data_IF_721942762024
#
_entry.id   IF_721942762024
#
_cell.length_a   1.000
_cell.length_b   1.000
_cell.length_c   1.000
_cell.angle_alpha   90.00
_cell.angle_beta   90.00
_cell.angle_gamma   90.00
#
_symmetry.space_group_name_H-M   'P 1'
#
loop_
_entity.id
_entity.type
_entity.pdbx_description
1 polymer ?
#
# COMPACT_ATOMS: atom_id res chain seq x y z
N UNK A 1 13.60 -9.58 -1.39
CA UNK A 1 13.34 -7.44 -1.64
C UNK A 1 12.25 -7.54 -0.69
N UNK A 2 11.23 -7.20 -1.30
CA UNK A 2 9.73 -7.35 -0.76
C UNK A 2 9.58 -8.08 0.15
N UNK A 3 10.09 -9.34 0.26
CA UNK A 3 9.96 -10.44 0.91
C UNK A 3 10.97 -9.64 2.61
N UNK A 4 11.66 -8.71 2.78
CA UNK A 4 11.63 -8.26 3.93
C UNK A 4 10.52 -7.36 4.71
N UNK A 5 9.65 -7.45 3.95
CA UNK A 5 8.40 -6.58 4.54
C UNK A 5 7.94 -7.62 5.60
N UNK A 6 7.58 -8.92 4.88
CA UNK A 6 7.26 -9.60 5.56
C UNK A 6 7.92 -9.97 6.77
N UNK A 7 9.08 -9.85 7.03
CA UNK A 7 9.87 -10.44 8.44
C UNK A 7 9.68 -8.86 9.28
N UNK A 8 9.89 -7.79 8.73
CA UNK A 8 9.27 -6.67 9.72
C UNK A 8 7.77 -6.48 10.10
N UNK A 9 6.68 -6.82 9.37
CA UNK A 9 5.57 -6.72 9.66
C UNK A 9 5.25 -8.03 10.47
N UNK A 10 6.06 -8.99 10.45
CA UNK A 10 5.78 -10.04 11.70
C UNK A 10 6.60 -9.21 12.96
N UNK A 11 7.17 -8.89 13.06
CA UNK A 11 7.90 -8.11 14.11
C UNK A 11 6.92 -7.27 14.88
N UNK A 12 6.22 -6.37 14.34
CA UNK A 12 4.99 -5.85 14.61
C UNK A 12 3.86 -6.13 14.71
N UNK A 13 3.57 -7.68 14.59
CA UNK A 13 2.40 -8.12 14.37
C UNK A 13 1.73 -8.88 15.88
N UNK A 14 1.56 -8.68 16.78
CA UNK A 14 1.08 -8.84 17.84
C UNK A 14 -0.25 -10.17 17.47
N UNK A 15 -1.28 -9.41 17.04
CA UNK A 15 -2.43 -9.93 16.73
C UNK A 15 -3.01 -9.31 15.40
N UNK A 16 -3.80 -10.22 15.03
CA UNK A 16 -4.57 -9.61 13.70
C UNK A 16 -5.69 -11.21 13.78
N UNK A 17 -6.94 -10.18 12.70
CA UNK A 17 -7.96 -10.77 13.03
C UNK A 17 -8.10 -11.57 12.08
N UNK A 18 -8.95 -13.23 12.13
CA UNK A 18 -9.43 -13.78 10.81
C UNK A 18 -9.92 -13.12 9.63
N UNK A 19 -9.44 -13.35 8.71
CA UNK A 19 -10.78 -12.86 7.46
C UNK A 19 -11.83 -13.58 7.19
N UNK A 20 -11.98 -14.74 7.62
CA UNK A 20 -13.21 -15.63 7.87
C UNK A 20 -14.12 -15.16 9.07
N UNK A 21 -13.84 -14.92 10.48
CA UNK A 21 -14.45 -15.07 11.18
C UNK A 21 -14.69 -13.63 12.10
N UNK A 22 -13.31 -12.92 12.01
CA UNK A 22 -12.74 -11.79 12.74
C UNK A 22 -12.27 -12.27 14.19
N UNK A 23 -11.99 -13.40 14.59
CA UNK A 23 -11.59 -13.95 15.69
C UNK A 23 -9.79 -13.73 16.00
N UNK A 24 -9.30 -13.48 16.84
CA UNK A 24 -8.10 -13.33 16.74
C UNK A 24 -7.11 -14.24 16.27
N UNK A 25 -6.11 -14.17 15.56
CA UNK A 25 -4.84 -14.91 15.67
C UNK A 25 -4.07 -14.30 16.62
N UNK A 26 -3.11 -14.69 17.52
CA UNK A 26 -2.02 -14.21 18.47
C UNK A 26 -0.71 -14.94 17.99
N UNK A 27 0.02 -13.92 17.17
CA UNK A 27 1.45 -13.78 17.56
C UNK A 27 2.12 -14.21 18.72
N UNK A 28 2.47 -15.33 18.90
CA UNK A 28 2.79 -15.73 20.44
C UNK A 28 4.43 -15.70 20.74
N UNK A 29 5.36 -15.91 19.38
CA UNK A 29 6.98 -16.04 19.46
C UNK A 29 6.99 -16.03 18.03
N UNK A 30 8.29 -15.44 17.83
CA UNK A 30 9.17 -15.52 16.36
C UNK A 30 10.44 -15.90 16.20
N UNK A 31 10.71 -16.25 15.39
CA UNK A 31 12.33 -16.78 15.57
C UNK A 31 12.59 -16.15 14.05
N UNK A 32 14.11 -16.61 13.37
CA UNK A 32 14.53 -16.25 11.89
C UNK A 32 13.81 -16.69 10.79
N UNK A 33 12.79 -17.62 11.62
CA UNK A 33 12.94 -18.79 10.21
C UNK A 33 11.29 -18.89 10.57
N UNK A 34 10.10 -18.66 11.72
CA UNK A 34 8.89 -19.07 12.17
C UNK A 34 7.88 -18.05 12.64
N UNK A 35 7.00 -18.19 12.67
CA UNK A 35 5.56 -17.27 13.25
C UNK A 35 4.91 -18.22 14.38
N UNK A 36 4.95 -18.34 15.32
CA UNK A 36 4.28 -19.41 16.41
C UNK A 36 2.87 -18.78 16.80
N UNK A 37 2.08 -19.56 16.36
CA UNK A 37 0.18 -18.68 16.45
C UNK A 37 -0.41 -19.39 17.16
N UNK A 38 -1.69 -18.67 17.84
CA UNK A 38 -2.50 -19.29 18.37
C UNK A 38 -3.95 -18.84 18.45
N UNK A 39 -4.60 -19.62 17.41
CA UNK A 39 -6.18 -18.99 17.56
C UNK A 39 -7.20 -19.48 18.36
N UNK A 40 -8.17 -19.29 18.94
CA UNK A 40 -9.29 -19.75 19.66
C UNK A 40 -10.27 -20.00 18.57
N UNK A 41 -10.04 -20.99 18.27
CA UNK A 41 -11.30 -22.10 17.00
C UNK A 41 -12.20 -21.95 18.21
N UNK A 42 -13.17 -22.01 17.57
CA UNK A 42 -14.84 -22.75 17.99
C UNK A 42 -14.95 -23.96 17.59
N UNK A 43 -14.90 -25.14 17.97
CA UNK A 43 -14.92 -26.38 17.97
C UNK A 43 -16.21 -26.81 17.43
N UNK A 44 -16.29 -26.89 15.68
CA UNK A 44 -17.29 -26.85 15.13
C UNK A 44 -18.07 -28.52 15.60
N UNK A 45 -17.33 -29.59 16.16
CA UNK A 45 -17.84 -30.80 16.86
C UNK A 45 -18.40 -30.87 18.35
N UNK A 46 -18.08 -29.75 19.08
CA UNK A 46 -18.36 -29.34 20.13
C UNK A 46 -19.89 -29.04 20.91
N UNK A 47 -20.26 -29.48 21.57
CA UNK A 47 -21.45 -29.56 22.49
C UNK A 47 -21.20 -28.59 23.38
N UNK A 48 -19.96 -28.07 23.22
CA UNK A 48 -20.11 -27.36 24.47
C UNK A 48 -18.90 -25.99 24.13
N UNK A 49 -19.65 -24.69 24.35
CA UNK A 49 -19.01 -23.59 23.56
C UNK A 49 -17.92 -23.40 24.17
N UNK A 50 -16.71 -24.43 24.57
CA UNK A 50 -15.20 -24.00 25.00
C UNK A 50 -14.37 -23.69 23.90
N UNK A 51 -14.02 -22.80 24.02
CA UNK A 51 -13.02 -22.54 22.99
C UNK A 51 -11.82 -22.99 23.02
N UNK A 52 -11.28 -23.79 22.66
CA UNK A 52 -9.49 -24.70 22.81
C UNK A 52 -8.81 -23.74 21.98
N UNK A 53 -7.74 -23.27 22.24
CA UNK A 53 -6.47 -22.62 22.04
C UNK A 53 -5.78 -23.73 21.01
N UNK A 54 -5.77 -23.77 19.65
CA UNK A 54 -5.29 -24.62 18.71
C UNK A 54 -3.70 -23.68 18.40
N UNK A 55 -2.94 -24.66 17.95
CA UNK A 55 -1.28 -23.88 17.97
C UNK A 55 -0.78 -24.55 16.71
N UNK A 56 -0.49 -23.72 16.00
CA UNK A 56 0.33 -23.83 14.74
C UNK A 56 1.62 -22.82 14.18
N UNK A 57 2.17 -23.40 13.41
CA UNK A 57 4.28 -22.68 13.15
C UNK A 57 3.73 -22.42 11.38
N UNK A 58 3.96 -21.09 11.17
CA UNK A 58 4.10 -20.63 9.71
C UNK A 58 5.26 -20.39 9.73
N UNK A 59 5.83 -20.68 8.40
CA UNK A 59 7.24 -20.54 8.25
C UNK A 59 7.34 -19.55 7.04
N UNK A 60 8.05 -18.42 7.29
CA UNK A 60 8.82 -16.87 6.93
C UNK A 60 8.46 -17.68 4.84
N UNK A 61 8.89 -18.53 4.93
CA UNK A 61 9.31 -19.31 3.56
C UNK A 61 7.99 -18.77 2.81
N UNK A 62 6.52 -19.63 3.17
CA UNK A 62 5.46 -19.95 3.16
C UNK A 62 4.98 -18.48 2.75
N UNK A 63 4.88 -17.62 3.79
CA UNK A 63 4.40 -16.31 3.62
C UNK A 63 5.00 -15.55 2.58
N UNK A 64 6.61 -15.63 2.08
CA UNK A 64 7.25 -14.96 1.69
C UNK A 64 6.76 -15.65 -0.49
N UNK A 65 6.46 -16.91 -0.15
CA UNK A 65 6.04 -17.55 -1.45
C UNK A 65 4.45 -16.90 -1.70
N UNK A 66 3.84 -16.64 -1.00
CA UNK A 66 2.53 -16.60 -0.85
C UNK A 66 2.40 -14.82 -1.53
N UNK A 67 3.42 -14.10 -0.88
CA UNK A 67 3.23 -12.58 -1.26
C UNK A 67 4.10 -13.18 -2.63
N UNK A 68 4.75 -13.63 -3.14
CA UNK A 68 5.50 -13.37 -4.70
C UNK A 68 4.61 -14.42 -5.36
N UNK A 69 3.53 -15.41 -5.10
CA UNK A 69 2.20 -15.77 -6.04
C UNK A 69 1.33 -14.27 -6.31
N UNK A 70 0.95 -13.65 -4.90
CA UNK A 70 0.16 -12.29 -5.52
C UNK A 70 0.82 -11.33 -6.39
N UNK A 71 2.23 -11.09 -6.23
CA UNK A 71 3.22 -10.09 -6.86
C UNK A 71 2.92 -10.19 -8.61
N UNK A 72 3.10 -11.65 -8.70
CA UNK A 72 3.12 -12.20 -9.95
C UNK A 72 1.57 -12.11 -10.50
N UNK A 73 0.29 -13.23 -9.76
CA UNK A 73 -0.29 -13.27 -10.50
C UNK A 73 -1.68 -12.62 -10.14
N UNK A 74 -0.90 -11.17 -9.58
CA UNK A 74 -2.36 -10.23 -9.14
C UNK A 74 -2.77 -10.20 -8.04
N UNK A 75 -3.49 -11.83 -8.25
CA UNK A 75 -4.57 -12.46 -6.89
C UNK A 75 -3.95 -13.69 -6.42
N UNK A 76 -4.35 -13.68 -5.15
CA UNK A 76 -4.27 -15.27 -4.63
C UNK A 76 -5.65 -15.51 -4.16
N UNK A 77 -5.93 -16.79 -3.95
CA UNK A 77 -6.97 -17.90 -3.49
C UNK A 77 -6.39 -18.17 -2.27
N UNK A 78 -7.32 -18.75 -1.45
CA UNK A 78 -7.20 -19.64 -0.43
C UNK A 78 -6.93 -20.80 -1.16
N UNK A 79 -7.64 -21.37 -2.15
CA UNK A 79 -7.22 -22.59 -3.22
C UNK A 79 -5.91 -22.70 -3.55
N UNK A 80 -4.78 -21.81 -3.79
CA UNK A 80 -3.77 -21.14 -3.99
C UNK A 80 -2.53 -21.64 -3.05
N UNK A 81 -2.79 -21.88 -2.15
CA UNK A 81 -2.03 -22.32 -0.54
C UNK A 81 -2.42 -23.67 -0.48
N UNK A 82 -1.73 -24.28 0.13
CA UNK A 82 -1.29 -25.43 0.28
C UNK A 82 -1.31 -25.44 2.46
N UNK A 83 -2.38 -26.31 2.76
CA UNK A 83 -2.32 -26.41 4.72
C UNK A 83 -3.36 -26.97 4.82
N UNK A 84 -3.80 -26.99 6.07
CA UNK A 84 -4.85 -26.59 6.79
C UNK A 84 -5.34 -25.21 6.59
N UNK A 85 -7.11 -25.20 6.57
CA UNK A 85 -7.65 -24.12 6.46
C UNK A 85 -7.25 -23.18 7.05
N UNK A 86 -6.57 -23.40 8.68
CA UNK A 86 -6.68 -22.41 9.63
C UNK A 86 -5.23 -21.77 9.19
N UNK A 87 -3.76 -22.70 8.74
CA UNK A 87 -2.78 -22.61 7.72
C UNK A 87 -2.95 -21.01 7.31
N UNK A 88 -4.06 -21.52 5.95
CA UNK A 88 -4.48 -20.84 4.67
C UNK A 88 -5.08 -18.96 4.93
N UNK A 89 -5.93 -19.13 6.07
CA UNK A 89 -6.69 -18.53 6.91
C UNK A 89 -5.82 -17.20 7.48
N UNK A 90 -4.37 -17.79 8.26
CA UNK A 90 -3.47 -17.28 8.92
C UNK A 90 -2.64 -16.26 7.47
N UNK A 91 -2.18 -17.23 6.20
CA UNK A 91 -1.27 -16.48 5.69
C UNK A 91 -1.85 -15.41 4.66
N UNK A 92 -3.31 -15.69 4.55
CA UNK A 92 -4.41 -14.31 3.58
C UNK A 92 -4.39 -12.70 4.69
N UNK A 93 -4.24 -13.55 5.80
CA UNK A 93 -5.09 -12.29 6.99
C UNK A 93 -4.15 -11.44 7.27
N UNK A 94 -2.70 -12.22 6.98
CA UNK A 94 -1.42 -11.76 7.29
C UNK A 94 -1.29 -10.81 6.17
N UNK A 95 -1.20 -11.35 4.93
CA UNK A 95 -0.90 -10.58 3.84
C UNK A 95 -1.36 -9.48 3.68
N UNK A 96 -3.07 -9.46 4.00
CA UNK A 96 -3.92 -8.29 3.93
C UNK A 96 -3.96 -7.07 5.22
N UNK A 97 -2.45 -7.18 5.97
CA UNK A 97 -2.09 -6.27 6.50
C UNK A 97 -1.31 -5.24 5.96
N UNK A 98 -1.16 -5.77 4.52
CA UNK A 98 0.27 -4.61 3.87
C UNK A 98 -1.05 -3.62 3.18
N UNK A 99 -0.76 -2.45 3.29
CA UNK A 99 -1.94 -1.62 2.80
C UNK A 99 -1.80 -1.11 1.53
N UNK A 100 -1.18 -2.12 0.54
CA UNK A 100 -1.01 -2.43 -0.72
C UNK A 100 -1.93 -3.34 -1.25
N UNK A 101 -2.70 -4.27 -0.11
CA UNK A 101 -3.18 -5.14 -0.53
C UNK A 101 -4.74 -5.36 -0.15
N UNK A 102 -5.84 -5.77 -1.89
CA UNK A 102 -7.16 -5.97 -1.14
C UNK A 102 -7.45 -7.03 -0.61
N UNK A 103 -8.44 -6.94 0.52
CA UNK A 103 -9.21 -8.55 0.56
C UNK A 103 -10.39 -8.56 0.39
N UNK A 104 -11.05 -9.57 -0.45
CA UNK A 104 -12.63 -9.64 -1.06
C UNK A 104 -12.88 -10.89 -0.84
N UNK A 105 -14.34 -10.98 -0.09
CA UNK A 105 -14.70 -12.57 -0.63
C UNK A 105 -15.66 -13.12 -1.55
N UNK A 106 -15.70 -13.87 -2.16
CA UNK A 106 -16.19 -14.55 -3.78
C UNK A 106 -16.68 -15.72 -3.81
N UNK A 107 -17.85 -16.51 -3.46
CA UNK A 107 -18.27 -17.45 -3.39
C UNK A 107 -17.49 -18.26 -2.45
N UNK A 108 -17.66 -17.92 -1.07
CA UNK A 108 -16.86 -18.35 -0.11
C UNK A 108 -15.67 -18.31 0.43
N UNK A 109 -14.96 -18.42 -0.99
CA UNK A 109 -13.37 -18.61 -1.11
C UNK A 109 -12.99 -16.93 -0.14
N UNK A 110 -11.91 -16.72 0.08
CA UNK A 110 -11.13 -15.44 0.13
C UNK A 110 -10.15 -15.35 -0.50
N UNK A 111 -10.08 -13.89 -1.70
CA UNK A 111 -8.93 -13.70 -2.17
C UNK A 111 -8.87 -12.23 -1.79
N UNK A 112 -7.25 -12.38 -2.26
CA UNK A 112 -6.35 -10.63 -2.06
C UNK A 112 -6.01 -10.50 -3.65
N UNK A 113 -5.99 -9.55 -3.22
CA UNK A 113 -5.50 -8.47 -4.76
C UNK A 113 -4.66 -7.30 -4.53
N UNK A 114 -3.93 -7.07 -5.31
CA UNK A 114 -3.01 -5.77 -5.43
C UNK A 114 -3.84 -4.53 -5.85
N UNK A 115 -3.37 -3.39 -5.15
CA UNK A 115 -3.85 -2.18 -5.54
C UNK A 115 -3.41 -1.64 -6.70
N UNK A 116 -4.39 -1.31 -7.71
CA UNK A 116 -4.06 -0.47 -8.88
C UNK A 116 -4.25 0.99 -8.83
N UNK A 117 -2.76 1.73 -8.90
CA UNK A 117 -2.78 2.97 -9.35
C UNK A 117 -2.09 3.58 -10.75
N UNK A 118 -2.89 4.46 -11.20
CA UNK A 118 -2.41 4.98 -12.47
C UNK A 118 -1.19 6.39 -12.25
N UNK A 119 -0.29 6.28 -12.99
CA UNK A 119 0.22 7.21 -13.33
C UNK A 119 0.31 9.04 -13.23
N UNK A 120 -1.17 8.92 -13.78
CA UNK A 120 -1.75 10.48 -13.19
C UNK A 120 -2.37 10.56 -11.53
N UNK A 121 -2.52 9.53 -10.92
CA UNK A 121 -2.74 9.38 -9.47
C UNK A 121 -1.50 9.38 -8.53
N UNK A 122 -0.53 9.63 -9.00
CA UNK A 122 1.56 10.10 -8.30
C UNK A 122 1.74 11.31 -8.40
N UNK A 123 2.27 11.68 -7.54
CA UNK A 123 3.00 12.36 -7.33
C UNK A 123 4.41 12.41 -7.87
N UNK A 124 4.21 13.68 -9.15
CA UNK A 124 5.11 13.87 -10.43
C UNK A 124 6.35 15.06 -10.32
N UNK A 125 6.38 15.47 -9.31
CA UNK A 125 7.04 17.18 -8.98
C UNK A 125 7.55 16.79 -7.49
N UNK A 126 8.49 17.76 -7.53
CA UNK A 126 8.57 17.99 -6.17
C UNK A 126 8.60 19.33 -5.60
N UNK A 127 8.05 19.09 -4.26
CA UNK A 127 7.46 19.96 -3.36
C UNK A 127 7.12 21.32 -3.25
N UNK A 128 8.70 21.89 -3.57
CA UNK A 128 8.90 23.16 -3.37
C UNK A 128 8.05 23.95 -4.48
N UNK A 129 8.32 23.40 -6.07
CA UNK A 129 7.77 23.41 -7.57
C UNK A 129 6.67 23.54 -7.30
N UNK A 130 5.99 22.54 -6.39
CA UNK A 130 4.34 22.19 -6.33
C UNK A 130 3.91 23.68 -5.89
N UNK A 131 4.51 23.96 -4.83
CA UNK A 131 3.96 25.09 -3.84
C UNK A 131 4.08 26.32 -4.08
N UNK A 132 5.54 26.78 -4.93
CA UNK A 132 5.37 28.20 -6.00
C UNK A 132 4.16 28.12 -7.04
N UNK A 133 3.78 26.95 -7.40
CA UNK A 133 2.88 27.21 -8.40
C UNK A 133 1.78 26.90 -7.80
N UNK A 134 1.25 26.58 -6.54
CA UNK A 134 -0.02 26.68 -5.71
C UNK A 134 0.12 28.36 -5.46
N UNK A 135 1.13 29.18 -4.96
CA UNK A 135 0.94 30.11 -4.69
C UNK A 135 0.77 30.91 -6.08
N UNK A 136 1.62 30.57 -7.01
CA UNK A 136 1.37 31.59 -8.25
C UNK A 136 -0.23 31.85 -8.33
N UNK A 137 -0.34 30.17 -8.52
CA UNK A 137 -2.01 30.21 -8.52
C UNK A 137 -3.39 30.75 -7.93
N UNK A 138 -2.85 30.91 -6.39
CA UNK A 138 -3.57 31.41 -5.89
C UNK A 138 -3.53 33.15 -5.38
N UNK A 139 -2.89 33.33 -6.00
CA UNK A 139 -2.49 34.94 -5.95
C UNK A 139 -2.93 35.42 -7.52
N UNK A 140 -3.76 34.75 -8.29
CA UNK A 140 -4.20 34.87 -9.64
C UNK A 140 -3.09 35.50 -10.39
N UNK A 141 -1.87 35.14 -10.37
CA UNK A 141 -0.49 35.42 -10.99
C UNK A 141 -0.41 34.13 -12.48
N UNK A 142 -0.72 33.22 -12.19
CA UNK A 142 -0.88 32.21 -13.01
C UNK A 142 -2.41 31.46 -13.45
N UNK A 143 -2.89 31.27 -14.56
CA UNK A 143 -3.74 29.77 -14.71
C UNK A 143 -3.50 28.78 -14.84
N UNK A 144 -3.31 27.77 -14.08
CA UNK A 144 -3.53 25.85 -14.48
C UNK A 144 -3.87 25.76 -15.74
N UNK A 145 -4.80 26.42 -16.12
CA UNK A 145 -5.17 25.92 -17.67
C UNK A 145 -4.43 26.13 -18.82
N UNK A 146 -3.54 26.97 -18.74
CA UNK A 146 -2.72 27.63 -19.31
C UNK A 146 -1.57 27.02 -19.82
N UNK A 147 -0.71 26.18 -19.28
CA UNK A 147 0.30 25.97 -19.37
C UNK A 147 1.13 25.35 -20.18
N UNK A 148 0.14 25.00 -21.41
CA UNK A 148 0.75 24.94 -22.83
C UNK A 148 1.09 25.76 -23.85
N UNK A 149 0.10 27.16 -23.57
CA UNK A 149 0.15 28.21 -24.02
C UNK A 149 1.22 29.46 -23.62
N UNK A 150 1.46 29.33 -22.64
CA UNK A 150 2.47 30.08 -21.70
C UNK A 150 4.04 29.75 -21.57
N UNK A 151 4.37 28.34 -21.12
CA UNK A 151 5.61 27.62 -21.16
C UNK A 151 5.98 26.77 -22.47
N UNK A 152 7.32 26.63 -22.42
CA UNK A 152 7.39 25.89 -23.32
C UNK A 152 8.40 24.55 -23.03
N UNK A 153 9.24 23.91 -23.50
CA UNK A 153 10.63 22.94 -23.07
C UNK A 153 10.61 22.42 -21.52
N UNK A 154 11.51 22.96 -20.89
CA UNK A 154 11.49 22.38 -19.27
C UNK A 154 10.84 22.91 -18.86
N UNK A 155 10.56 24.39 -18.83
CA UNK A 155 9.46 25.29 -17.98
C UNK A 155 7.88 24.24 -18.24
N UNK A 156 7.66 24.19 -19.26
CA UNK A 156 6.27 23.43 -19.83
C UNK A 156 6.09 21.91 -19.08
N UNK A 157 7.36 20.92 -19.19
CA UNK A 157 7.25 20.19 -18.04
C UNK A 157 7.07 20.01 -16.83
N UNK A 158 7.90 20.72 -15.97
CA UNK A 158 7.76 20.87 -14.43
C UNK A 158 6.34 21.61 -14.02
N UNK A 159 5.96 23.06 -14.63
CA UNK A 159 4.51 23.26 -14.26
C UNK A 159 3.36 22.10 -14.93
N UNK A 160 3.46 21.42 -16.05
CA UNK A 160 2.44 20.07 -16.60
C UNK A 160 2.18 18.95 -15.20
N UNK A 161 3.40 18.95 -15.09
CA UNK A 161 3.38 18.05 -13.52
C UNK A 161 3.58 18.16 -12.85
N UNK A 162 3.37 19.47 -11.96
CA UNK A 162 3.04 20.86 -10.89
C UNK A 162 1.57 20.27 -10.98
N UNK A 163 1.13 21.02 -12.25
CA UNK A 163 -0.29 20.64 -12.63
C UNK A 163 -0.90 19.56 -11.65
N UNK A 164 -0.67 18.47 -12.48
CA UNK A 164 -1.06 17.38 -11.65
C UNK A 164 -1.28 16.61 -10.61
N UNK A 165 -0.16 17.21 -9.55
CA UNK A 165 0.02 16.57 -8.56
C UNK A 165 -0.55 17.93 -7.66
N UNK A 166 -1.11 19.09 -8.11
CA UNK A 166 -2.11 20.22 -7.35
C UNK A 166 -3.72 19.84 -7.50
N UNK A 167 -3.85 18.89 -8.85
CA UNK A 167 -4.92 17.88 -9.14
C UNK A 167 -5.39 16.93 -8.18
N UNK A 168 -4.19 16.23 -8.06
CA UNK A 168 -4.27 15.09 -6.87
C UNK A 168 -4.68 15.73 -5.23
N UNK A 169 -4.05 16.70 -4.80
CA UNK A 169 -4.32 17.58 -3.92
C UNK A 169 -5.53 18.32 -4.12
N UNK A 170 -6.49 18.31 -4.78
CA UNK A 170 -7.74 19.12 -4.41
C UNK A 170 -8.16 20.33 -4.91
N UNK A 171 -6.58 20.76 -5.33
CA UNK A 171 -6.46 22.41 -5.38
C UNK A 171 -7.09 22.87 -7.17
N UNK A 172 -7.14 22.02 -7.89
CA UNK A 172 -7.54 21.77 -9.34
C UNK A 172 -8.49 21.22 -9.73
N UNK A 173 -9.49 21.65 -10.67
CA UNK A 173 -10.72 20.71 -11.61
C UNK A 173 -11.42 20.12 -10.27
N UNK A 174 -11.40 19.40 -9.41
CA UNK A 174 -12.64 18.95 -9.12
C UNK A 174 -12.27 19.56 -7.19
N UNK A 175 -12.47 21.08 -7.47
CA UNK A 175 -11.56 21.67 -6.32
C UNK A 175 -12.76 21.09 -4.71
N UNK A 176 -12.12 20.72 -3.96
CA UNK A 176 -12.06 20.97 -2.63
C UNK A 176 -12.46 22.24 -1.84
N UNK A 177 -13.67 22.99 -1.97
CA UNK A 177 -13.95 24.51 -1.49
C UNK A 177 -13.11 24.32 -0.04
N UNK A 178 -13.36 23.46 0.30
CA UNK A 178 -12.99 23.21 2.14
C UNK A 178 -11.52 23.42 2.20
N UNK A 179 -11.04 22.80 1.67
CA UNK A 179 -9.27 22.35 1.35
C UNK A 179 -8.50 23.87 1.10
N UNK A 180 -9.24 24.34 -0.01
CA UNK A 180 -8.60 26.02 -0.32
C UNK A 180 -9.26 26.73 0.69
N UNK A 181 -10.33 26.48 1.62
CA UNK A 181 -11.06 27.61 2.50
C UNK A 181 -9.51 27.05 3.93
N UNK A 182 -9.46 26.25 4.39
CA UNK A 182 -8.73 25.67 4.97
C UNK A 182 -6.83 26.59 5.08
N UNK A 183 -6.53 26.30 3.80
CA UNK A 183 -5.28 26.51 3.68
C UNK A 183 -5.35 27.62 3.41
N UNK A 184 -6.05 28.96 2.91
CA UNK A 184 -6.44 30.45 2.93
C UNK A 184 -6.35 30.94 4.37
N UNK A 185 -6.67 30.36 5.36
CA UNK A 185 -7.04 30.45 6.85
C UNK A 185 -5.83 29.84 7.62
N UNK A 186 -5.04 29.10 7.30
CA UNK A 186 -4.29 28.54 7.88
C UNK A 186 -3.09 28.94 8.24
N UNK A 187 -2.58 29.17 9.54
CA UNK A 187 -1.45 29.92 9.65
C UNK A 187 0.21 28.70 9.51
N UNK A 188 -0.40 27.30 9.52
CA UNK A 188 0.91 26.65 9.38
C UNK A 188 -0.11 25.82 8.07
N UNK A 189 0.19 26.56 6.86
CA UNK A 189 -0.07 25.55 5.56
C UNK A 189 1.13 24.72 5.28
N UNK A 190 1.54 24.22 5.52
CA UNK A 190 2.33 22.55 5.84
C UNK A 190 1.96 21.57 6.12
N UNK A 191 0.99 21.86 7.15
CA UNK A 191 0.17 20.83 7.72
C UNK A 191 -1.00 20.69 6.90
N UNK A 192 -1.50 21.79 6.46
CA UNK A 192 -3.02 21.72 5.88
C UNK A 192 -2.47 20.69 4.77
N UNK A 193 -1.26 21.01 4.09
CA UNK A 193 -0.75 20.13 2.72
C UNK A 193 -0.62 18.67 3.55
N UNK A 194 0.07 18.51 4.27
CA UNK A 194 0.05 17.38 5.00
C UNK A 194 -1.12 16.33 5.16
N UNK A 195 -2.10 16.99 5.74
CA UNK A 195 -3.29 16.08 5.86
C UNK A 195 -3.77 16.14 4.63
N UNK A 196 -3.95 17.01 3.04
CA UNK A 196 -3.91 16.37 1.96
C UNK A 196 -3.44 15.16 1.15
N UNK A 197 -2.18 15.34 1.45
CA UNK A 197 -1.06 13.93 1.26
C UNK A 197 -1.49 12.97 2.11
N UNK A 198 -2.16 12.98 3.36
CA UNK A 198 -3.11 11.83 4.26
C UNK A 198 -4.04 11.03 4.08
N UNK A 199 -5.10 11.57 2.87
CA UNK A 199 -5.68 11.33 2.10
C UNK A 199 -5.70 10.50 0.65
N UNK A 200 -4.50 10.74 0.43
CA UNK A 200 -4.13 10.26 -0.67
C UNK A 200 -3.62 8.56 -0.51
N UNK A 201 -4.30 7.74 -0.98
CA UNK A 201 -3.67 5.85 -0.60
C UNK A 201 -2.49 5.54 -0.69
N UNK A 202 -1.60 6.07 -1.83
CA UNK A 202 -0.20 5.80 -2.38
C UNK A 202 0.75 6.48 -1.22
N UNK A 203 0.21 7.45 -0.72
CA UNK A 203 1.39 8.17 0.06
C UNK A 203 0.97 7.25 1.47
N UNK A 204 -0.08 7.19 2.17
CA UNK A 204 -0.78 5.68 3.68
C UNK A 204 0.81 5.05 3.26
N UNK A 205 0.58 4.38 1.86
CA UNK A 205 0.92 2.90 1.74
C UNK A 205 2.74 3.57 1.54
N UNK A 206 2.97 4.01 1.31
CA UNK A 206 4.29 5.08 1.21
C UNK A 206 5.15 5.24 2.91
N UNK A 207 4.16 5.78 3.47
CA UNK A 207 4.64 6.06 5.08
C UNK A 207 4.47 4.88 5.86
N UNK A 208 3.63 3.70 5.47
CA UNK A 208 3.58 2.93 6.55
C UNK A 208 4.43 1.93 6.03
N UNK A 209 4.98 1.80 4.87
CA UNK A 209 6.00 1.01 4.92
C UNK A 209 7.66 2.05 5.33
N UNK A 210 7.73 2.52 4.98
CA UNK A 210 9.14 3.65 5.91
C UNK A 210 8.90 3.46 7.30
N UNK A 211 7.60 3.13 7.85
CA UNK A 211 7.89 3.04 9.34
C UNK A 211 8.22 1.57 9.49
N UNK A 212 8.02 0.69 8.74
CA UNK A 212 8.01 -0.74 8.64
C UNK A 212 9.69 -0.67 8.69
N UNK A 213 10.16 0.10 7.62
CA UNK A 213 12.06 0.32 7.42
C UNK A 213 12.70 0.78 8.55
N UNK A 214 12.30 1.12 9.78
CA UNK A 214 12.72 2.28 10.16
C UNK A 214 14.24 1.95 10.18
N UNK A 215 14.79 1.13 10.45
CA UNK A 215 16.01 0.41 10.66
C UNK A 215 17.03 0.56 9.38
N UNK A 216 16.42 0.75 8.23
CA UNK A 216 17.56 0.19 7.27
C UNK A 216 17.56 1.80 6.59
N UNK A 217 18.61 1.54 5.79
CA UNK A 217 19.17 2.65 5.35
C UNK A 217 18.53 3.10 4.11
N UNK A 218 18.70 4.42 3.53
CA UNK A 218 17.96 5.20 2.92
C UNK A 218 17.81 4.69 1.49
N UNK A 219 18.90 3.82 1.13
CA UNK A 219 19.21 3.50 -0.22
C UNK A 219 18.07 2.20 -0.37
N UNK A 220 18.60 1.22 0.99
CA UNK A 220 17.39 0.41 1.03
C UNK A 220 16.05 0.67 0.98
N UNK A 221 15.50 1.73 2.23
CA UNK A 221 14.00 2.09 2.01
C UNK A 221 13.58 2.18 0.27
N UNK A 222 14.20 3.25 -0.39
CA UNK A 222 14.07 3.52 -1.32
C UNK A 222 14.09 2.36 -2.84
N UNK A 223 14.79 1.44 -2.21
CA UNK A 223 14.79 0.24 -3.21
C UNK A 223 13.43 -0.45 -3.04
N UNK A 224 13.02 -0.62 -1.94
CA UNK A 224 11.44 -1.58 -1.55
C UNK A 224 10.35 -0.56 -2.06
N UNK A 225 10.92 0.83 -1.86
CA UNK A 225 9.42 1.61 -2.09
C UNK A 225 9.33 1.67 -3.75
N UNK A 226 10.65 1.54 -4.51
CA UNK A 226 10.30 1.42 -5.73
C UNK A 226 9.64 0.27 -6.37
N UNK A 227 10.15 -1.21 -5.71
CA UNK A 227 9.85 -2.84 -6.10
C UNK A 227 8.44 -2.32 -5.86
N UNK A 228 7.63 -1.77 -4.59
CA UNK A 228 6.19 -1.71 -4.30
C UNK A 228 5.61 -0.56 -5.32
N UNK A 229 5.87 0.57 -5.79
CA UNK A 229 5.59 1.39 -6.40
C UNK A 229 5.54 0.05 -8.32
N UNK A 230 6.63 -0.25 -8.63
CA UNK A 230 6.48 -1.31 -9.39
C UNK A 230 5.82 -2.28 -9.65
N UNK A 231 5.33 -2.59 -8.81
CA UNK A 231 4.06 -4.12 -8.73
C UNK A 231 3.01 -2.92 -8.41
N UNK A 232 2.61 -2.27 -7.71
CA UNK A 232 0.94 -1.59 -8.13
C UNK A 232 0.88 -0.14 -9.10
N UNK A 233 1.53 0.38 -9.75
CA UNK A 233 1.73 1.13 -10.47
C UNK A 233 1.69 1.24 -11.76
N UNK A 234 0.35 1.17 -12.58
CA UNK A 234 0.00 1.44 -14.01
C UNK A 234 0.44 2.17 -14.98
N UNK A 235 0.64 2.35 -15.91
CA UNK A 235 1.11 3.29 -17.38
C UNK A 235 -0.14 3.44 -17.56
N UNK A 236 -0.86 4.94 -18.16
CA UNK A 236 -2.63 4.80 -18.83
C UNK A 236 -2.41 3.90 -19.42
N UNK A 237 -1.47 3.82 -20.52
CA UNK A 237 -1.32 3.18 -21.63
C UNK A 237 -1.27 1.68 -21.42
N UNK A 238 -1.50 0.87 -20.28
CA UNK A 238 -1.67 -0.16 -19.83
C UNK A 238 -0.24 -1.09 -19.61
N UNK A 239 0.57 -0.48 -20.26
CA UNK A 239 2.05 -1.13 -19.91
C UNK A 239 2.71 -1.13 -18.90
N UNK A 240 2.93 -1.42 -17.24
CA UNK A 240 3.47 -1.59 -16.81
C UNK A 240 3.84 -3.21 -15.85
N UNK A 241 4.61 -3.87 -16.80
CA UNK A 241 5.53 -4.79 -16.71
C UNK A 241 7.23 -5.06 -16.59
N UNK A 242 7.57 -4.66 -15.63
CA UNK A 242 9.36 -4.57 -15.35
C UNK A 242 9.82 -5.79 -13.96
N UNK A 243 9.04 -6.42 -13.67
CA UNK A 243 8.91 -7.84 -12.92
C UNK A 243 9.07 -9.28 -13.86
N UNK A 244 10.43 -9.14 -14.10
CA UNK A 244 11.10 -10.84 -14.84
C UNK A 244 9.85 -11.70 -15.80
N UNK A 245 10.52 -11.21 -17.25
CA UNK A 245 10.10 -11.81 -17.89
C UNK A 245 11.67 -12.46 -18.17
N UNK A 246 12.63 -12.36 -17.73
CA UNK A 246 14.02 -13.10 -17.67
C UNK A 246 14.30 -13.19 -16.33
N UNK A 247 14.44 -14.40 -15.51
CA UNK A 247 14.93 -15.30 -14.46
C UNK A 247 14.52 -16.34 -14.09
N UNK A 248 14.89 -17.42 -14.35
CA UNK A 248 14.58 -18.86 -14.35
C UNK A 248 13.70 -19.09 -13.44
N UNK A 249 12.13 -19.83 -14.65
CA UNK A 249 11.49 -20.67 -13.70
C UNK A 249 13.14 -22.13 -13.84
N UNK A 250 13.40 -22.50 -12.30
CA UNK A 250 13.97 -23.92 -12.64
C UNK A 250 13.22 -24.66 -11.05
#
# INVERSE_FOLDING_TARGET
MLTYIIFELAKVTKQLNRVDTLDPFHVVEMDQSRVYVESNVLDEEGMSGERNPSHFIVRFEDLQYALECLLYDRLLKDDDLEGSKEYTIFILSFLAQLPFINMEQQNDNYILSLKEFQTDKLPCEQYTNIMKLLHDTMNGEFDPANISQEFHGSQYTVKSRGRQDLRLLGFINEVNEMFIANYRQATDKVREIQQCLLDQDYFRISLYILDLLQNYSKSEKKEILLNIGMSIVRNSRGDNYQWRRNEHIM
#
